data_IF_345063082082
#
_entry.id   IF_345063082082
#
_cell.length_a   1.000
_cell.length_b   1.000
_cell.length_c   1.000
_cell.angle_alpha   90.00
_cell.angle_beta   90.00
_cell.angle_gamma   90.00
#
_symmetry.space_group_name_H-M   'P 1'
#
loop_
_entity.id
_entity.type
_entity.pdbx_description
1 polymer ?
#
# COMPACT_ATOMS: atom_id res chain seq x y z
N UNK A 1 -4.15 -16.42 -10.41
CA UNK A 1 -2.87 -17.40 -9.74
C UNK A 1 -3.13 -17.85 -8.27
N UNK A 2 -2.95 -18.73 -7.65
CA UNK A 2 -3.27 -19.51 -6.80
C UNK A 2 -1.71 -19.16 -5.98
N UNK A 3 -2.22 -18.67 -4.63
CA UNK A 3 -1.42 -19.10 -3.53
C UNK A 3 -0.19 -19.78 -2.96
N UNK A 4 0.93 -19.61 -4.00
CA UNK A 4 2.04 -20.56 -3.50
C UNK A 4 3.68 -19.67 -3.48
N UNK A 5 3.54 -18.17 -3.91
CA UNK A 5 4.80 -17.17 -3.73
C UNK A 5 5.09 -16.05 -3.17
N UNK A 6 4.57 -16.34 -1.66
CA UNK A 6 5.81 -15.68 -0.55
C UNK A 6 7.08 -15.61 -0.95
N UNK A 7 7.65 -17.10 -2.36
CA UNK A 7 8.94 -16.89 -2.27
C UNK A 7 9.10 -15.63 -3.84
N UNK A 8 8.26 -15.06 -4.48
CA UNK A 8 8.20 -14.02 -5.23
C UNK A 8 9.10 -12.33 -5.00
N UNK A 9 9.08 -12.30 -3.51
CA UNK A 9 9.83 -11.35 -2.96
C UNK A 9 11.33 -12.09 -2.76
N UNK A 10 12.26 -12.09 -3.76
CA UNK A 10 13.65 -12.64 -3.28
C UNK A 10 13.96 -11.49 -2.50
N UNK A 11 14.81 -11.88 -1.43
CA UNK A 11 15.20 -11.75 0.08
C UNK A 11 14.50 -10.78 1.17
N UNK A 12 13.37 -11.64 0.94
CA UNK A 12 12.35 -11.24 2.36
C UNK A 12 12.43 -12.41 3.09
N UNK A 13 12.58 -11.97 4.46
CA UNK A 13 12.61 -12.84 5.52
C UNK A 13 10.91 -13.07 6.28
N UNK A 14 10.30 -14.10 6.72
CA UNK A 14 8.98 -14.42 7.35
C UNK A 14 9.24 -14.20 8.87
N UNK A 15 8.54 -12.78 9.42
CA UNK A 15 8.14 -12.64 10.25
C UNK A 15 6.99 -13.52 11.30
N UNK A 16 6.52 -14.04 11.09
CA UNK A 16 5.16 -14.66 11.41
C UNK A 16 4.20 -14.56 11.11
N UNK A 17 2.61 -14.10 11.64
CA UNK A 17 1.62 -13.47 11.06
C UNK A 17 0.67 -12.89 12.02
N UNK A 18 -0.22 -11.89 11.95
CA UNK A 18 -0.50 -11.86 12.88
C UNK A 18 -2.04 -11.48 12.10
N UNK A 19 -3.03 -12.04 13.20
CA UNK A 19 -4.72 -12.18 12.38
C UNK A 19 -4.94 -13.02 11.02
N UNK A 20 -3.72 -13.81 10.64
CA UNK A 20 -4.17 -15.11 10.17
C UNK A 20 -3.58 -14.36 8.86
N UNK A 21 -2.38 -12.92 9.22
CA UNK A 21 -2.19 -12.57 7.58
C UNK A 21 -0.56 -12.86 7.90
N UNK A 22 0.18 -13.57 7.11
CA UNK A 22 1.61 -14.05 6.77
C UNK A 22 2.03 -12.04 6.93
N UNK A 23 3.09 -12.08 7.77
CA UNK A 23 4.30 -10.89 7.50
C UNK A 23 5.49 -11.35 7.13
N UNK A 24 5.75 -10.75 6.14
CA UNK A 24 7.45 -10.44 5.30
C UNK A 24 8.46 -8.92 5.78
N UNK A 25 9.52 -9.45 5.83
CA UNK A 25 10.67 -8.32 6.24
C UNK A 25 11.71 -8.62 5.08
N UNK A 26 11.37 -7.53 3.83
CA UNK A 26 12.37 -7.60 2.84
C UNK A 26 13.87 -6.91 3.57
N UNK A 27 15.02 -7.46 3.59
CA UNK A 27 15.94 -7.63 3.78
C UNK A 27 16.79 -5.70 3.69
N UNK A 28 16.62 -5.14 2.58
CA UNK A 28 16.62 -3.86 2.11
C UNK A 28 16.18 -2.70 3.34
N UNK A 29 15.60 -3.32 4.38
CA UNK A 29 14.82 -2.79 5.34
C UNK A 29 16.12 -2.43 6.67
N UNK A 30 16.88 -3.52 6.64
CA UNK A 30 17.92 -3.47 7.35
C UNK A 30 18.53 -2.58 7.54
N UNK A 31 19.28 -2.45 5.61
CA UNK A 31 20.22 -1.65 4.89
C UNK A 31 20.22 -0.03 5.58
N UNK A 32 18.78 0.21 5.21
CA UNK A 32 18.63 1.93 5.38
C UNK A 32 18.24 1.77 6.69
N UNK A 33 17.74 1.08 7.70
CA UNK A 33 18.04 1.15 9.26
C UNK A 33 19.61 1.02 9.90
N UNK A 34 19.91 0.57 9.95
CA UNK A 34 21.58 0.52 9.95
C UNK A 34 21.88 1.86 9.05
N UNK A 35 21.78 2.27 7.93
CA UNK A 35 22.26 3.84 7.63
C UNK A 35 22.30 4.75 8.11
N UNK A 36 20.73 4.63 8.45
CA UNK A 36 20.15 5.93 9.30
C UNK A 36 20.77 5.89 10.53
N UNK A 37 20.84 4.69 11.32
CA UNK A 37 21.37 4.65 12.45
C UNK A 37 22.98 5.03 12.67
N UNK A 38 23.88 5.04 11.65
CA UNK A 38 25.30 5.46 11.58
C UNK A 38 24.92 6.36 11.29
N UNK A 39 24.29 7.20 10.53
CA UNK A 39 24.30 8.96 10.42
C UNK A 39 23.58 9.59 11.44
N UNK A 40 23.24 9.11 12.65
CA UNK A 40 23.13 9.63 14.20
C UNK A 40 24.24 9.61 14.76
N UNK A 41 25.48 8.69 14.24
CA UNK A 41 26.42 9.01 15.52
C UNK A 41 26.88 9.74 15.65
N UNK A 42 26.96 11.11 14.65
CA UNK A 42 27.31 12.58 14.93
C UNK A 42 26.82 13.62 15.88
N UNK A 43 25.56 12.75 15.92
CA UNK A 43 24.85 13.45 17.12
C UNK A 43 25.06 12.95 19.03
N UNK A 44 25.93 12.19 19.00
CA UNK A 44 25.99 11.46 19.98
C UNK A 44 25.38 9.79 20.41
N UNK A 45 25.84 9.10 21.91
CA UNK A 45 25.28 7.65 21.60
C UNK A 45 23.57 7.37 22.08
N UNK A 46 22.82 8.51 22.94
CA UNK A 46 21.68 8.59 22.82
C UNK A 46 20.68 9.15 21.62
N UNK A 47 21.45 9.75 20.86
CA UNK A 47 20.71 9.54 19.21
C UNK A 47 20.68 8.56 18.68
N UNK A 48 21.98 7.80 19.06
CA UNK A 48 22.23 6.34 18.29
C UNK A 48 20.96 5.66 18.85
N UNK A 49 20.86 5.33 19.89
CA UNK A 49 20.07 4.32 20.84
C UNK A 49 18.76 4.78 20.20
N UNK A 50 18.67 6.43 20.26
CA UNK A 50 16.84 6.36 20.24
C UNK A 50 17.00 6.05 18.00
N UNK A 51 17.42 6.96 17.83
CA UNK A 51 17.59 6.84 16.29
C UNK A 51 17.31 5.08 15.73
N UNK A 52 18.12 4.05 16.49
CA UNK A 52 17.85 2.56 16.51
C UNK A 52 16.90 2.34 16.58
N UNK A 53 16.05 2.45 17.98
CA UNK A 53 14.26 2.69 18.39
C UNK A 53 13.58 2.95 17.30
N UNK A 54 13.58 4.14 17.23
CA UNK A 54 12.40 5.12 16.51
C UNK A 54 12.90 4.87 15.29
N UNK A 55 13.84 3.97 14.59
CA UNK A 55 13.58 3.80 12.85
C UNK A 55 13.38 2.36 12.74
N UNK A 56 13.74 1.44 13.21
CA UNK A 56 13.27 0.28 13.74
C UNK A 56 12.47 -0.41 14.10
N UNK A 57 12.27 -1.11 15.43
CA UNK A 57 10.89 -1.61 15.29
C UNK A 57 9.93 -0.68 15.59
N UNK A 58 9.88 1.07 16.07
CA UNK A 58 8.65 1.50 16.20
C UNK A 58 8.43 2.10 14.41
N UNK A 59 9.15 2.44 13.91
CA UNK A 59 8.59 2.64 12.51
C UNK A 59 8.12 1.46 12.01
N UNK A 60 8.63 0.18 11.87
CA UNK A 60 8.26 -1.17 11.62
C UNK A 60 7.09 -1.90 12.00
N UNK A 61 6.73 -1.25 13.74
CA UNK A 61 5.59 -1.75 14.24
C UNK A 61 4.45 -0.64 13.93
N UNK A 62 4.66 0.18 13.37
CA UNK A 62 4.00 1.58 13.03
C UNK A 62 2.94 1.43 11.66
N UNK A 63 4.44 0.73 10.96
CA UNK A 63 3.93 0.65 9.33
C UNK A 63 2.66 -0.55 9.17
N UNK A 64 3.29 -1.46 10.30
CA UNK A 64 2.60 -2.51 10.38
C UNK A 64 1.37 -2.31 10.67
N UNK A 65 0.85 -2.16 11.86
CA UNK A 65 -0.31 -1.41 11.78
C UNK A 65 -1.22 -0.85 11.32
N UNK A 66 -0.44 0.25 10.64
CA UNK A 66 -1.39 0.85 9.11
C UNK A 66 -1.33 -0.12 8.30
N UNK A 67 -0.55 -1.23 7.76
CA UNK A 67 -1.33 -1.64 6.55
C UNK A 67 -2.09 -3.26 7.25
N UNK A 68 -2.10 -3.57 8.18
CA UNK A 68 -3.33 -4.26 9.31
C UNK A 68 -4.44 -3.55 9.13
N UNK A 69 -4.99 -1.92 9.00
CA UNK A 69 -5.52 -1.06 8.66
C UNK A 69 -6.28 -1.29 7.51
N UNK A 70 -5.72 -1.33 6.52
CA UNK A 70 -6.35 -1.75 5.15
C UNK A 70 -6.60 -3.28 5.11
N UNK A 71 -5.87 -4.42 5.68
CA UNK A 71 -6.26 -5.58 5.51
C UNK A 71 -7.52 -5.87 6.04
N UNK A 72 -7.57 -5.08 7.34
CA UNK A 72 -8.63 -5.33 8.19
C UNK A 72 -10.07 -4.58 7.43
N UNK A 73 -9.51 -3.73 6.65
CA UNK A 73 -11.03 -2.83 5.97
C UNK A 73 -11.50 -3.51 4.79
N UNK A 74 -10.29 -3.79 4.15
CA UNK A 74 -10.82 -5.28 3.04
C UNK A 74 -11.51 -6.20 3.47
N UNK A 75 -10.52 -6.80 4.55
CA UNK A 75 -11.73 -8.10 4.75
C UNK A 75 -13.26 -7.72 5.16
N UNK A 76 -13.84 -6.73 5.93
CA UNK A 76 -14.96 -5.96 6.85
C UNK A 76 -15.70 -6.16 4.87
N UNK A 77 -15.20 -5.60 4.25
CA UNK A 77 -16.15 -5.34 3.18
C UNK A 77 -16.09 -6.33 2.06
N UNK A 78 -15.88 -7.89 2.56
CA UNK A 78 -15.99 -8.93 2.02
C UNK A 78 -14.88 -9.29 0.93
N UNK A 79 -13.72 -9.02 1.24
CA UNK A 79 -12.47 -8.90 0.63
C UNK A 79 -11.42 -9.81 1.18
N UNK A 80 -10.20 -10.03 0.86
CA UNK A 80 -9.32 -10.97 1.34
C UNK A 80 -8.18 -10.37 1.45
N UNK A 81 -7.32 -10.38 2.75
CA UNK A 81 -5.66 -10.23 2.83
C UNK A 81 -4.90 -11.37 2.91
N UNK A 82 -4.02 -11.38 1.99
CA UNK A 82 -3.10 -12.26 2.16
C UNK A 82 -1.49 -12.09 2.78
N UNK A 83 -1.21 -11.55 2.42
CA UNK A 83 0.01 -10.72 3.16
C UNK A 83 0.58 -9.57 3.69
N UNK A 84 1.47 -8.97 3.94
CA UNK A 84 1.99 -7.93 4.21
C UNK A 84 3.50 -8.05 3.96
N UNK A 85 4.04 -7.30 2.73
CA UNK A 85 5.53 -7.15 3.16
C UNK A 85 6.11 -5.79 3.26
N UNK A 86 6.95 -5.60 4.85
CA UNK A 86 7.50 -4.13 5.48
C UNK A 86 8.97 -4.66 4.17
N UNK A 87 9.09 -3.22 3.91
CA UNK A 87 10.36 -3.10 3.26
C UNK A 87 10.35 -1.37 3.35
N UNK A 88 11.61 -0.72 2.62
CA UNK A 88 12.73 0.01 3.58
C UNK A 88 11.79 1.73 3.56
N UNK A 89 10.61 1.73 2.28
CA UNK A 89 10.03 2.65 2.28
C UNK A 89 8.32 2.33 2.62
N UNK A 90 7.93 1.91 3.64
CA UNK A 90 6.99 1.43 4.00
C UNK A 90 5.81 -0.28 4.14
N UNK A 91 5.16 -0.46 3.40
CA UNK A 91 4.39 -1.87 3.75
C UNK A 91 3.54 -1.71 2.65
N UNK A 92 3.67 -3.26 1.75
CA UNK A 92 2.67 -3.65 0.91
C UNK A 92 1.75 -4.90 1.05
N UNK A 93 0.42 -4.31 1.50
CA UNK A 93 -0.59 -5.36 1.84
C UNK A 93 -1.20 -5.87 0.25
N UNK A 94 -1.00 -7.21 0.69
CA UNK A 94 -1.55 -7.94 -0.95
C UNK A 94 -3.24 -7.88 -0.31
N UNK A 95 -4.08 -7.31 -1.05
CA UNK A 95 -5.51 -6.85 -0.51
C UNK A 95 -6.16 -7.37 -1.87
N UNK A 96 -7.55 -8.22 -2.04
CA UNK A 96 -8.17 -8.43 -2.92
C UNK A 96 -9.63 -8.35 -2.75
N UNK A 97 -10.03 -6.96 -3.18
CA UNK A 97 -11.49 -6.78 -2.90
C UNK A 97 -12.10 -6.60 -4.10
N UNK A 98 -13.59 -6.61 -4.42
CA UNK A 98 -14.13 -6.19 -5.53
C UNK A 98 -15.05 -5.57 -4.84
N UNK A 99 -15.64 -3.84 -4.71
CA UNK A 99 -16.25 -2.79 -4.45
C UNK A 99 -17.08 -1.54 -5.05
N UNK A 100 -17.28 -0.68 -4.39
CA UNK A 100 -17.97 0.41 -4.97
C UNK A 100 -16.73 1.68 -5.03
N UNK A 101 -16.59 2.41 -5.04
CA UNK A 101 -15.34 3.65 -4.80
C UNK A 101 -15.31 3.79 -3.51
N UNK A 102 -16.95 4.57 -2.92
CA UNK A 102 -16.64 4.66 -1.84
C UNK A 102 -16.32 3.60 -0.71
N UNK A 103 -16.48 2.37 -1.15
CA UNK A 103 -16.27 1.62 -0.31
C UNK A 103 -14.36 1.37 -0.49
N UNK A 104 -14.14 1.30 -1.28
CA UNK A 104 -12.33 1.26 -1.78
C UNK A 104 -11.69 3.05 -1.39
N UNK A 105 -12.16 3.46 -1.27
CA UNK A 105 -11.77 5.08 -0.24
C UNK A 105 -11.62 4.70 1.24
N UNK A 106 -12.58 3.83 1.92
CA UNK A 106 -12.69 3.52 2.84
C UNK A 106 -11.54 2.47 3.31
N UNK A 107 -11.29 1.85 2.22
CA UNK A 107 -10.57 0.56 2.71
C UNK A 107 -8.97 1.41 2.70
N UNK A 108 -8.50 2.38 1.40
CA UNK A 108 -7.14 3.59 1.36
C UNK A 108 -7.12 4.31 2.81
N UNK A 109 -8.17 4.77 3.29
CA UNK A 109 -8.53 5.52 4.42
C UNK A 109 -7.92 5.08 5.67
N UNK A 110 -8.34 3.79 6.06
CA UNK A 110 -8.36 2.86 7.16
C UNK A 110 -6.62 2.28 7.46
N UNK A 111 -5.79 2.45 6.95
CA UNK A 111 -4.12 2.35 7.14
C UNK A 111 -4.21 3.47 8.05
N UNK A 112 -3.97 4.80 7.11
CA UNK A 112 -3.78 5.96 7.62
C UNK A 112 -4.47 6.43 9.07
N UNK A 113 -5.97 6.30 9.25
CA UNK A 113 -6.81 6.27 10.10
C UNK A 113 -6.01 5.64 11.48
N UNK A 114 -5.76 4.63 11.20
CA UNK A 114 -4.67 3.64 12.62
C UNK A 114 -3.98 4.60 13.61
N UNK A 115 -3.11 5.78 12.78
CA UNK A 115 -2.96 6.75 13.32
C UNK A 115 -3.06 7.52 14.90
N UNK A 116 -4.29 7.39 14.17
CA UNK A 116 -5.35 8.28 15.32
C UNK A 116 -5.32 7.70 16.55
N UNK A 117 -5.78 6.33 16.74
CA UNK A 117 -5.27 5.38 18.49
C UNK A 117 -4.02 5.74 18.86
N UNK A 118 -3.19 5.45 17.90
CA UNK A 118 -1.59 5.56 18.41
C UNK A 118 -1.19 6.51 18.80
N UNK A 119 -1.89 7.90 18.16
CA UNK A 119 -0.98 9.06 18.65
C UNK A 119 -1.70 9.59 19.53
N UNK A 120 -3.28 9.08 20.11
CA UNK A 120 -3.59 9.09 21.22
C UNK A 120 -3.04 8.48 22.75
N UNK A 121 -2.52 7.17 22.58
CA UNK A 121 -1.72 6.27 23.21
C UNK A 121 -0.11 7.18 23.52
N UNK A 122 0.20 7.77 22.56
CA UNK A 122 1.64 8.06 22.75
C UNK A 122 1.82 9.32 23.77
N UNK A 123 0.39 10.27 23.08
CA UNK A 123 0.02 11.32 23.98
C UNK A 123 -0.16 11.33 25.58
N UNK A 124 -1.21 9.89 25.77
CA UNK A 124 -1.08 10.02 27.17
C UNK A 124 -0.09 9.40 27.63
N UNK A 125 1.42 8.77 27.12
CA UNK A 125 2.37 8.36 27.45
C UNK A 125 3.12 9.95 27.65
N UNK A 126 3.11 10.91 27.46
CA UNK A 126 3.75 11.45 26.78
C UNK A 126 3.81 12.44 28.48
N UNK A 127 2.73 12.28 29.29
CA UNK A 127 2.23 13.08 30.72
C UNK A 127 3.14 12.11 32.22
N UNK A 128 3.49 11.13 32.30
CA UNK A 128 4.44 10.84 32.73
C UNK A 128 5.74 10.48 32.19
N UNK A 129 6.36 10.37 30.96
CA UNK A 129 7.42 10.98 30.48
C UNK A 129 8.23 12.44 30.42
N UNK A 130 7.30 13.20 30.20
CA UNK A 130 7.77 14.49 30.79
C UNK A 130 8.15 14.92 32.20
N UNK A 131 7.42 14.05 33.24
CA UNK A 131 7.18 14.10 34.69
C UNK A 131 8.69 13.27 35.22
N UNK A 132 8.98 12.17 34.61
CA UNK A 132 10.31 11.43 34.79
C UNK A 132 11.21 12.38 34.20
N UNK A 133 11.23 13.30 33.43
CA UNK A 133 12.34 13.81 32.86
C UNK A 133 12.64 15.01 33.51
N UNK A 134 11.39 15.94 33.91
CA UNK A 134 11.41 17.03 34.80
C UNK A 134 11.27 17.32 35.54
N UNK A 135 10.52 16.48 36.90
CA UNK A 135 10.05 16.63 37.94
C UNK A 135 8.49 17.10 37.71
N UNK A 136 8.51 18.17 36.72
CA UNK A 136 7.00 18.87 36.15
C UNK A 136 5.98 17.97 35.51
N UNK A 137 4.81 18.13 36.04
CA UNK A 137 3.46 17.77 35.12
C UNK A 137 2.72 18.66 33.85
N UNK A 138 4.27 19.26 33.35
CA UNK A 138 3.55 19.70 31.81
C UNK A 138 3.25 19.03 30.88
N UNK A 139 2.45 19.70 29.64
CA UNK A 139 3.07 19.07 28.69
C UNK A 139 3.67 19.55 27.35
N UNK A 140 4.35 19.75 26.86
CA UNK A 140 5.17 19.85 25.75
C UNK A 140 5.70 19.52 24.66
N UNK A 141 5.24 19.54 23.46
CA UNK A 141 5.85 18.88 22.39
C UNK A 141 7.21 19.47 21.85
N UNK A 142 7.67 20.55 22.66
CA UNK A 142 9.04 21.01 21.77
C UNK A 142 10.39 19.56 22.14
N UNK A 143 11.13 19.40 21.37
CA UNK A 143 12.07 18.28 21.25
C UNK A 143 12.43 18.49 22.40
N UNK A 144 12.68 17.64 23.71
CA UNK A 144 13.85 17.78 24.58
C UNK A 144 14.84 17.07 24.10
N UNK A 145 16.44 17.91 25.12
CA UNK A 145 17.37 17.60 24.73
C UNK A 145 17.36 15.55 24.82
N UNK A 146 18.04 15.02 23.72
CA UNK A 146 18.53 13.68 23.69
C UNK A 146 19.59 13.54 24.65
N UNK A 147 19.40 12.77 25.85
CA UNK A 147 20.23 12.34 26.61
C UNK A 147 19.45 11.15 27.52
N UNK A 148 20.59 11.13 29.06
CA UNK A 148 19.67 9.83 29.52
C UNK A 148 18.67 10.35 30.32
N UNK A 149 18.51 11.55 30.94
CA UNK A 149 17.24 11.69 31.74
C UNK A 149 16.06 12.15 30.85
N UNK A 150 16.16 12.47 29.73
CA UNK A 150 15.11 12.93 28.79
C UNK A 150 14.72 11.76 28.10
N UNK A 151 15.58 10.69 27.72
CA UNK A 151 15.05 9.66 26.74
C UNK A 151 13.89 8.91 26.28
N UNK A 152 13.28 8.45 27.47
CA UNK A 152 11.59 8.55 27.74
C UNK A 152 10.77 9.17 27.11
N UNK A 153 11.03 10.85 27.67
CA UNK A 153 10.43 11.84 26.90
C UNK A 153 10.71 12.13 25.36
N UNK A 154 11.62 12.17 24.90
CA UNK A 154 12.44 12.22 23.58
C UNK A 154 11.85 11.71 22.68
N UNK A 155 11.60 9.76 23.47
CA UNK A 155 10.99 8.23 22.39
C UNK A 155 9.87 8.98 22.08
N UNK A 156 8.75 9.26 23.04
CA UNK A 156 7.33 9.45 22.91
C UNK A 156 7.07 10.82 22.04
N UNK A 157 7.83 11.54 22.43
CA UNK A 157 7.88 13.44 21.46
C UNK A 157 8.06 12.41 19.86
N UNK A 158 9.17 11.62 19.50
CA UNK A 158 9.27 11.35 18.10
C UNK A 158 8.47 10.26 17.57
N UNK A 159 7.85 9.32 18.64
CA UNK A 159 6.82 8.75 18.09
C UNK A 159 5.27 9.05 18.10
N UNK A 160 5.02 10.38 18.58
CA UNK A 160 4.31 11.02 18.12
C UNK A 160 4.03 11.87 16.50
N UNK A 161 5.46 12.53 16.72
CA UNK A 161 5.48 13.07 15.22
C UNK A 161 5.87 11.76 14.44
N UNK A 162 6.44 10.62 14.47
CA UNK A 162 6.49 10.21 13.25
C UNK A 162 5.03 9.48 13.15
N UNK A 163 4.26 9.35 13.51
CA UNK A 163 2.79 8.92 13.65
C UNK A 163 1.71 10.34 12.60
N UNK A 164 1.88 11.40 13.34
CA UNK A 164 1.45 12.51 13.08
C UNK A 164 2.02 12.64 11.04
N UNK A 165 3.09 12.98 11.07
CA UNK A 165 3.88 12.55 9.32
C UNK A 165 3.25 11.65 8.77
N UNK A 166 3.44 10.18 8.91
CA UNK A 166 3.18 9.15 8.63
C UNK A 166 1.40 9.30 8.56
N UNK A 167 0.39 9.76 9.46
CA UNK A 167 -0.97 9.95 8.86
C UNK A 167 -0.77 11.18 7.66
N UNK A 168 -0.56 12.42 7.84
CA UNK A 168 -0.41 13.43 7.55
C UNK A 168 0.19 13.18 6.06
N UNK A 169 1.00 12.61 5.63
CA UNK A 169 2.20 12.24 3.92
C UNK A 169 1.08 11.67 3.48
N UNK A 170 0.34 10.20 4.16
CA UNK A 170 -0.40 9.30 3.62
C UNK A 170 -2.23 9.82 2.87
N UNK A 171 -2.47 10.74 3.83
CA UNK A 171 -3.76 11.09 3.44
C UNK A 171 -3.50 12.42 2.64
N UNK A 172 -2.71 13.47 2.96
CA UNK A 172 -2.45 14.94 2.30
C UNK A 172 -1.58 15.16 1.30
N UNK A 173 -1.15 13.88 0.70
CA UNK A 173 -0.32 14.05 -0.70
C UNK A 173 -0.93 13.19 -1.59
N UNK A 174 -1.88 13.54 -2.21
CA UNK A 174 -2.53 13.20 -3.47
C UNK A 174 -1.64 12.38 -4.46
N UNK A 175 -0.33 11.58 -4.05
CA UNK A 175 0.17 11.41 -5.22
C UNK A 175 0.16 9.67 -5.24
N UNK A 176 0.30 8.97 -6.38
CA UNK A 176 0.19 7.65 -6.37
C UNK A 176 1.35 7.34 -6.28
N UNK A 177 1.97 6.14 -5.39
CA UNK A 177 0.98 5.07 -4.80
C UNK A 177 0.55 5.15 -3.13
N UNK A 178 0.81 6.37 -2.84
CA UNK A 178 0.07 7.06 -1.67
C UNK A 178 -1.51 7.22 -1.50
N UNK A 179 -1.87 6.10 -0.10
CA UNK A 179 -3.10 6.77 0.17
C UNK A 179 -4.01 7.82 -0.28
N UNK A 180 -3.76 8.66 -0.16
CA UNK A 180 -4.50 9.87 -0.59
C UNK A 180 -4.51 9.95 -2.40
N UNK A 181 -3.07 9.18 -3.08
CA UNK A 181 -3.52 9.31 -4.23
C UNK A 181 -4.60 8.19 -4.50
N UNK A 182 -4.74 7.10 -3.49
CA UNK A 182 -5.86 6.54 -3.88
C UNK A 182 -7.38 6.95 -3.43
N UNK A 183 -7.12 7.28 -2.47
CA UNK A 183 -8.52 8.05 -2.30
C UNK A 183 -9.24 9.17 -3.58
N UNK A 184 -8.37 9.87 -3.89
CA UNK A 184 -8.20 11.09 -4.98
C UNK A 184 -8.75 10.13 -5.87
N UNK A 185 -8.01 9.33 -6.37
CA UNK A 185 -8.81 8.22 -7.64
C UNK A 185 -10.12 7.81 -7.86
N UNK A 186 -10.17 7.28 -6.26
CA UNK A 186 -11.62 6.75 -6.33
C UNK A 186 -12.90 7.70 -6.15
N UNK A 187 -12.49 9.04 -5.62
CA UNK A 187 -13.37 9.82 -5.31
C UNK A 187 -13.56 10.53 -6.75
N UNK A 188 -12.84 10.98 -7.74
CA UNK A 188 -13.12 11.09 -8.86
C UNK A 188 -13.80 9.85 -9.52
N UNK A 189 -13.37 8.86 -9.76
CA UNK A 189 -14.28 7.70 -10.17
C UNK A 189 -16.05 7.98 -9.39
N UNK A 190 -16.05 8.00 -7.96
CA UNK A 190 -17.34 8.16 -7.47
C UNK A 190 -17.95 9.51 -8.06
N UNK A 191 -17.52 10.33 -8.44
CA UNK A 191 -18.24 11.66 -9.73
C UNK A 191 -18.25 11.33 -10.34
N UNK A 192 -18.03 10.28 -11.14
CA UNK A 192 -18.68 9.96 -12.25
C UNK A 192 -17.30 9.93 -13.85
N UNK A 193 -15.83 10.50 -13.34
CA UNK A 193 -15.16 10.38 -14.20
C UNK A 193 -14.15 9.19 -14.47
N UNK A 194 -14.27 8.80 -15.63
CA UNK A 194 -14.18 7.64 -16.11
C UNK A 194 -12.29 7.29 -16.18
N UNK A 195 -12.10 5.98 -16.16
CA UNK A 195 -10.57 6.13 -15.63
C UNK A 195 -9.74 6.27 -16.26
N UNK A 196 -9.78 6.83 -17.32
CA UNK A 196 -9.03 7.48 -18.70
C UNK A 196 -8.81 9.02 -17.60
N UNK A 197 -9.74 9.39 -17.39
CA UNK A 197 -9.76 11.09 -16.76
C UNK A 197 -9.06 10.92 -15.63
N UNK A 198 -9.28 9.87 -15.06
CA UNK A 198 -8.89 9.97 -13.39
C UNK A 198 -7.07 9.44 -13.59
N UNK A 199 -7.17 8.77 -14.02
CA UNK A 199 -5.13 8.77 -14.48
C UNK A 199 -4.63 9.83 -14.77
N UNK A 200 -5.27 9.95 -16.08
CA UNK A 200 -4.32 11.61 -16.27
C UNK A 200 -4.32 12.85 -15.11
N UNK A 201 -5.82 12.36 -14.39
CA UNK A 201 -5.59 13.55 -13.44
C UNK A 201 -4.48 13.44 -12.19
N UNK A 202 -4.92 11.62 -11.37
CA UNK A 202 -3.48 11.70 -10.74
C UNK A 202 -1.91 11.66 -11.24
N UNK A 203 -1.73 11.69 -12.70
CA UNK A 203 -0.25 11.56 -13.42
C UNK A 203 0.24 12.98 -13.16
N UNK A 204 -0.92 13.78 -13.46
CA UNK A 204 -0.70 15.34 -13.52
C UNK A 204 -0.48 15.85 -12.34
N UNK A 205 -0.99 15.24 -10.88
CA UNK A 205 -0.29 15.79 -9.66
C UNK A 205 0.42 14.88 -9.40
N UNK A 206 0.53 14.14 -8.91
CA UNK A 206 1.58 13.02 -8.81
C UNK A 206 3.19 13.43 -9.36
N UNK A 207 3.31 13.70 -10.43
CA UNK A 207 4.47 14.20 -11.13
C UNK A 207 5.01 15.27 -10.79
N UNK A 208 4.53 16.33 -10.25
CA UNK A 208 5.42 17.72 -9.66
C UNK A 208 5.45 17.35 -8.63
N UNK A 209 4.45 16.54 -7.70
CA UNK A 209 4.69 16.07 -5.79
C UNK A 209 6.28 15.50 -6.13
N UNK A 210 6.32 14.73 -7.01
CA UNK A 210 7.44 13.31 -6.88
C UNK A 210 8.67 14.46 -7.48
N UNK A 211 8.53 15.14 -8.48
CA UNK A 211 9.95 16.00 -9.17
C UNK A 211 10.15 17.04 -7.58
N UNK A 212 9.18 17.68 -7.41
CA UNK A 212 9.19 18.27 -5.36
C UNK A 212 9.82 18.34 -4.52
N UNK A 213 9.60 16.98 -4.27
CA UNK A 213 9.89 16.02 -3.27
C UNK A 213 11.21 15.42 -3.61
N UNK A 214 11.87 15.12 -4.56
CA UNK A 214 13.26 15.16 -5.38
C UNK A 214 13.87 15.72 -5.01
N UNK A 215 13.85 17.19 -5.51
CA UNK A 215 14.62 17.99 -5.48
C UNK A 215 14.72 18.68 -3.95
N UNK A 216 13.33 18.67 -3.04
CA UNK A 216 13.51 18.81 -1.88
C UNK A 216 14.72 17.79 -0.77
N UNK A 217 14.48 16.48 -0.84
CA UNK A 217 15.76 15.80 -0.65
C UNK A 217 17.05 15.74 -0.39
N UNK A 218 17.04 16.18 -2.10
CA UNK A 218 18.68 16.43 -2.69
C UNK A 218 18.89 17.88 -1.42
N UNK A 219 17.95 18.86 -1.89
CA UNK A 219 18.50 20.22 -1.22
C UNK A 219 18.91 20.15 0.79
N UNK A 220 17.99 18.98 1.40
CA UNK A 220 18.17 18.87 2.47
C UNK A 220 19.34 17.28 3.26
N UNK A 221 19.46 16.72 1.44
CA UNK A 221 20.36 15.43 1.47
C UNK A 221 19.40 14.71 2.54
N UNK A 222 18.65 14.20 2.48
CA UNK A 222 17.70 13.23 3.31
C UNK A 222 17.50 12.26 2.36
N UNK A 223 18.03 11.45 2.15
CA UNK A 223 18.12 10.02 1.12
C UNK A 223 16.94 9.35 1.61
N UNK A 224 16.01 8.94 2.62
CA UNK A 224 14.57 8.49 2.28
C UNK A 224 13.84 9.04 1.62
N UNK A 225 13.58 10.75 1.68
CA UNK A 225 12.62 11.64 1.14
C UNK A 225 13.43 11.50 -0.45
N UNK A 226 14.95 10.84 -0.87
CA UNK A 226 14.86 11.25 -2.17
C UNK A 226 14.15 9.90 -2.67
N UNK A 227 14.24 8.60 -1.70
CA UNK A 227 13.99 7.18 -2.54
C UNK A 227 12.33 6.96 -2.39
N UNK A 228 11.30 7.72 -1.34
CA UNK A 228 10.22 8.09 -1.60
C UNK A 228 9.89 9.01 -2.84
N UNK A 229 10.39 10.07 -2.93
CA UNK A 229 10.20 10.72 -4.31
C UNK A 229 10.28 9.81 -5.68
N UNK A 230 11.41 9.31 -5.83
CA UNK A 230 11.83 8.29 -6.73
C UNK A 230 11.11 7.49 -7.10
N UNK A 231 10.37 6.51 -6.06
CA UNK A 231 9.15 5.84 -5.94
C UNK A 231 7.91 5.95 -6.73
N UNK A 232 7.53 7.23 -5.59
CA UNK A 232 6.13 8.06 -6.35
C UNK A 232 6.51 8.00 -7.73
N UNK A 233 7.42 8.92 -8.46
CA UNK A 233 7.36 8.80 -9.73
C UNK A 233 7.31 7.97 -10.87
N UNK A 234 8.33 6.70 -9.92
CA UNK A 234 8.16 5.26 -10.71
C UNK A 234 6.83 4.65 -10.84
N UNK A 235 6.14 4.77 -9.60
CA UNK A 235 4.80 4.22 -9.68
C UNK A 235 3.90 5.20 -10.68
N UNK A 236 4.43 6.48 -10.77
CA UNK A 236 3.13 7.53 -11.30
C UNK A 236 3.98 6.94 -13.32
N UNK A 237 4.79 6.84 -13.25
CA UNK A 237 5.63 6.30 -14.65
C UNK A 237 4.75 5.25 -15.06
N UNK A 238 4.41 3.63 -14.17
CA UNK A 238 3.92 3.12 -14.59
C UNK A 238 2.43 2.89 -14.87
N UNK A 239 1.97 4.18 -14.02
CA UNK A 239 0.26 4.32 -14.52
C UNK A 239 0.14 5.33 -15.87
N UNK A 240 1.27 6.24 -16.33
CA UNK A 240 1.10 6.49 -17.13
C UNK A 240 1.64 6.37 -18.53
N UNK A 241 2.15 5.10 -18.65
CA UNK A 241 2.63 3.35 -19.30
C UNK A 241 1.01 3.02 -19.47
N UNK A 242 0.13 2.59 -18.33
CA UNK A 242 -1.10 1.99 -18.89
C UNK A 242 -2.35 2.65 -19.69
N UNK A 243 -2.14 4.68 -19.64
CA UNK A 243 -2.86 5.49 -20.42
C UNK A 243 -2.48 4.49 -22.07
N UNK A 244 -0.96 4.85 -22.60
CA UNK A 244 -0.41 4.65 -23.29
C UNK A 244 -0.79 3.32 -24.18
N UNK A 245 -0.87 2.63 -23.68
CA UNK A 245 -1.03 0.92 -24.17
C UNK A 245 -2.17 0.69 -23.68
N UNK A 246 -3.50 1.43 -23.26
CA UNK A 246 -4.69 1.36 -22.94
C UNK A 246 -4.98 -0.07 -22.15
N UNK A 247 -3.99 -0.38 -21.34
CA UNK A 247 -4.14 -1.30 -20.26
C UNK A 247 -4.73 -0.85 -19.35
N UNK A 248 -5.28 -0.07 -19.02
CA UNK A 248 -5.95 0.82 -17.90
C UNK A 248 -6.45 0.28 -16.44
N UNK A 249 -7.38 -1.44 -17.68
CA UNK A 249 -8.36 -1.64 -16.56
C UNK A 249 -7.16 -2.98 -15.85
N UNK A 250 -6.09 -3.05 -16.36
CA UNK A 250 -5.44 -4.07 -15.88
C UNK A 250 -4.72 -3.88 -14.46
N UNK A 251 -4.20 -2.09 -14.40
CA UNK A 251 -3.55 -1.65 -13.41
C UNK A 251 -4.04 -1.49 -12.04
N UNK A 252 -3.25 -1.93 -10.88
CA UNK A 252 -3.42 -1.86 -9.72
C UNK A 252 -4.78 -0.46 -9.41
N UNK A 253 -4.09 0.23 -9.44
CA UNK A 253 -5.46 1.21 -9.11
C UNK A 253 -7.03 1.30 -9.59
N UNK A 254 -7.17 0.42 -10.87
CA UNK A 254 -8.61 0.61 -11.22
C UNK A 254 -9.29 -1.10 -11.40
N UNK A 255 -8.14 -1.91 -10.98
CA UNK A 255 -8.43 -3.43 -11.47
C UNK A 255 -9.40 -3.79 -10.63
N UNK A 256 -9.44 -3.65 -8.68
CA UNK A 256 -10.13 -3.46 -8.15
C UNK A 256 -11.43 -2.75 -7.94
N UNK A 257 -11.90 -2.00 -9.36
CA UNK A 257 -13.04 -1.83 -9.07
C UNK A 257 -13.95 -1.85 -10.50
N UNK A 258 -12.90 -1.91 -11.46
CA UNK A 258 -13.86 -2.90 -12.55
C UNK A 258 -14.83 -3.77 -12.84
N UNK A 259 -14.32 -4.68 -11.72
CA UNK A 259 -15.30 -5.62 -11.61
C UNK A 259 -16.47 -6.14 -10.63
N UNK A 260 -17.22 -4.89 -10.68
CA UNK A 260 -18.22 -4.70 -9.15
C UNK A 260 -19.08 -3.90 -9.23
N UNK A 261 -18.76 -2.85 -10.44
CA UNK A 261 -19.78 -1.74 -10.84
C UNK A 261 -20.27 -1.71 -11.96
N UNK A 262 -21.71 -2.09 -11.64
CA UNK A 262 -22.70 -1.15 -12.50
C UNK A 262 -23.29 -0.28 -11.86
N UNK A 263 -22.52 1.14 -12.71
CA UNK A 263 -22.72 1.79 -12.51
C UNK A 263 -24.53 2.39 -13.02
N UNK A 264 -24.63 3.65 -11.84
CA UNK A 264 -26.64 3.96 -12.37
C UNK A 264 -26.18 3.75 -13.96
N UNK A 265 -27.48 2.89 -14.19
CA UNK A 265 -28.28 2.92 -15.53
C UNK A 265 -28.23 3.99 -16.48
N UNK A 266 -27.03 3.99 -17.50
CA UNK A 266 -26.60 4.65 -18.89
C UNK A 266 -28.31 4.39 -19.72
N UNK A 267 -29.62 4.64 -19.48
CA UNK A 267 -30.52 4.14 -20.67
C UNK A 267 -29.77 5.37 -21.86
N UNK A 268 -29.66 4.64 -23.10
CA UNK A 268 -29.63 5.06 -24.23
C UNK A 268 -29.55 4.14 -25.07
N UNK A 269 -30.06 3.98 -25.67
CA UNK A 269 -30.73 2.29 -26.72
C UNK A 269 -28.96 2.83 -27.90
N UNK A 270 -28.45 1.43 -28.11
CA UNK A 270 -27.24 0.99 -28.77
C UNK A 270 -27.50 -0.53 -28.46
N UNK A 271 -27.97 -1.36 -29.63
CA UNK A 271 -27.98 -2.55 -29.78
C UNK A 271 -25.83 -3.02 -29.52
N UNK A 272 -25.50 -4.14 -28.91
CA UNK A 272 -23.85 -4.58 -29.28
C UNK A 272 -23.99 -5.70 -30.23
N UNK A 273 -23.25 -5.43 -30.77
CA UNK A 273 -22.88 -6.70 -32.06
C UNK A 273 -21.84 -7.53 -31.13
N UNK A 274 -22.05 -8.78 -31.47
CA UNK A 274 -21.32 -10.05 -30.57
C UNK A 274 -20.06 -9.63 -30.45
N UNK A 275 -19.27 -9.99 -29.84
CA UNK A 275 -17.73 -9.84 -30.00
C UNK A 275 -17.03 -11.12 -30.98
N UNK A 276 -16.75 -10.71 -32.33
CA UNK A 276 -15.70 -11.18 -32.93
C UNK A 276 -14.26 -11.55 -32.37
N UNK A 277 -14.10 -12.81 -32.78
CA UNK A 277 -12.76 -13.37 -32.02
C UNK A 277 -11.93 -12.97 -33.12
N UNK A 278 -10.83 -12.54 -32.66
CA UNK A 278 -9.28 -12.15 -33.17
C UNK A 278 -8.63 -11.96 -32.45
N UNK A 279 -7.05 -11.99 -32.69
CA UNK A 279 -6.19 -12.96 -33.12
C UNK A 279 -4.63 -12.75 -32.54
N UNK A 280 -3.99 -13.84 -32.62
CA UNK A 280 -2.46 -14.23 -31.43
C UNK A 280 -1.93 -12.71 -32.06
N UNK A 281 -1.35 -11.90 -30.66
CA UNK A 281 0.02 -11.31 -30.59
C UNK A 281 0.38 -11.71 -29.85
N UNK A 282 2.04 -11.48 -30.47
CA UNK A 282 3.32 -11.59 -29.55
C UNK A 282 3.44 -11.41 -28.24
N UNK A 283 3.98 -12.23 -27.31
CA UNK A 283 4.13 -11.78 -25.72
C UNK A 283 5.13 -10.98 -25.75
N UNK A 284 5.04 -9.59 -25.37
CA UNK A 284 6.46 -8.90 -24.68
C UNK A 284 5.87 -9.35 -22.93
N UNK A 285 7.08 -10.20 -22.04
CA UNK A 285 6.87 -10.36 -20.74
C UNK A 285 8.24 -9.31 -20.29
N UNK A 286 7.31 -8.67 -19.00
CA UNK A 286 8.35 -7.81 -18.47
C UNK A 286 9.25 -8.44 -17.78
N UNK A 287 10.20 -7.55 -17.14
CA UNK A 287 11.63 -8.12 -17.08
C UNK A 287 10.66 -7.79 -15.33
N UNK A 288 10.08 -9.29 -14.28
CA UNK A 288 9.84 -8.90 -13.08
C UNK A 288 8.01 -9.17 -12.85
N UNK A 289 7.40 -9.22 -14.31
CA UNK A 289 5.72 -9.58 -13.65
C UNK A 289 5.59 -9.82 -14.72
N UNK A 290 5.36 -11.72 -15.02
CA UNK A 290 4.77 -12.30 -16.05
C UNK A 290 3.49 -12.76 -15.68
N UNK A 291 2.54 -11.88 -16.47
CA UNK A 291 0.86 -13.10 -16.52
C UNK A 291 1.26 -13.93 -17.60
N UNK A 292 0.45 -15.19 -17.12
CA UNK A 292 0.41 -16.49 -18.57
C UNK A 292 -1.00 -15.94 -18.15
N UNK A 293 -1.75 -15.75 -19.44
CA UNK A 293 -3.18 -16.52 -20.10
C UNK A 293 -2.82 -17.92 -20.17
N UNK A 294 -4.02 -18.86 -18.98
CA UNK A 294 -4.36 -19.94 -19.55
C UNK A 294 -5.21 -20.14 -20.56
N UNK A 295 -4.95 -20.85 -21.59
CA UNK A 295 -5.81 -21.44 -22.64
C UNK A 295 -5.59 -22.93 -22.50
N UNK A 296 -7.23 -23.60 -22.00
CA UNK A 296 -7.07 -25.37 -22.45
C UNK A 296 -6.57 -25.46 -24.28
N UNK A 297 -6.19 -26.96 -24.19
CA UNK A 297 -6.79 -27.91 -24.85
C UNK A 297 -5.20 -28.87 -25.51
N UNK A 298 -5.97 -30.05 -25.59
CA UNK A 298 -5.01 -31.19 -25.87
C UNK A 298 -4.17 -32.11 -24.91
N UNK A 299 -4.22 -33.35 -24.57
CA UNK A 299 -5.30 -33.86 -24.79
C UNK A 299 -4.30 -35.39 -24.96
N UNK A 300 -5.34 -36.37 -24.24
CA UNK A 300 -4.81 -38.29 -24.63
C UNK A 300 -5.82 -38.92 -24.01
N UNK A 301 -6.42 -39.71 -24.87
CA UNK A 301 -7.88 -40.38 -24.67
C UNK A 301 -7.69 -41.80 -24.26
N UNK A 302 -9.52 -42.21 -24.22
CA UNK A 302 -9.87 -43.65 -24.59
C UNK A 302 -9.94 -44.28 -22.79
N UNK A 303 -10.99 -45.03 -22.87
CA UNK A 303 -12.24 -45.27 -23.05
C UNK A 303 -13.58 -45.77 -22.23
N UNK A 304 -14.62 -45.09 -21.84
CA UNK A 304 -15.30 -45.88 -20.92
C UNK A 304 -16.83 -45.22 -21.31
N UNK A 305 -18.09 -46.41 -21.61
CA UNK A 305 -19.65 -46.07 -21.63
C UNK A 305 -20.44 -45.11 -20.78
N UNK A 306 -22.47 -45.12 -21.20
CA UNK A 306 -22.77 -43.88 -20.73
C UNK A 306 -23.73 -44.51 -19.78
N UNK A 307 -24.52 -43.07 -18.77
CA UNK A 307 -25.76 -43.65 -18.58
C UNK A 307 -26.10 -41.73 -18.18
N UNK A 308 -27.06 -41.88 -17.84
CA UNK A 308 -27.77 -40.35 -18.03
C UNK A 308 -28.64 -39.86 -16.72
N UNK A 309 -28.44 -38.49 -16.51
CA UNK A 309 -29.98 -37.73 -15.37
C UNK A 309 -29.33 -36.88 -14.40
N UNK A 310 -29.58 -35.53 -14.66
CA UNK A 310 -29.94 -34.78 -13.67
C UNK A 310 -29.50 -34.29 -12.29
N UNK A 311 -29.19 -32.89 -11.91
CA UNK A 311 -29.76 -32.27 -11.26
C UNK A 311 -28.61 -31.43 -10.17
N UNK A 312 -28.99 -30.16 -10.70
CA UNK A 312 -28.69 -29.19 -9.53
C UNK A 312 -27.08 -28.36 -10.10
N UNK A 313 -27.11 -26.86 -10.40
CA UNK A 313 -26.44 -26.02 -10.63
C UNK A 313 -26.03 -25.50 -8.85
N UNK A 314 -25.14 -25.86 -8.16
CA UNK A 314 -24.41 -25.04 -7.47
C UNK A 314 -23.68 -24.05 -8.30
N UNK A 315 -24.42 -22.54 -7.57
CA UNK A 315 -23.75 -21.48 -8.45
C UNK A 315 -22.13 -21.17 -7.89
N UNK A 316 -21.06 -21.59 -8.45
CA UNK A 316 -19.98 -21.12 -8.11
C UNK A 316 -19.04 -20.10 -7.85
N UNK A 317 -19.57 -19.30 -6.96
CA UNK A 317 -19.00 -18.04 -6.47
C UNK A 317 -17.13 -18.41 -7.43
N UNK A 318 -17.16 -17.25 -8.14
CA UNK A 318 -16.09 -17.06 -8.87
C UNK A 318 -14.82 -16.62 -7.97
N UNK A 319 -13.57 -16.64 -7.66
CA UNK A 319 -12.86 -16.21 -6.71
C UNK A 319 -12.58 -15.06 -7.28
N UNK A 320 -12.97 -13.78 -6.97
CA UNK A 320 -12.20 -12.19 -7.32
C UNK A 320 -10.86 -12.38 -7.14
N UNK A 321 -10.20 -11.74 -8.32
CA UNK A 321 -9.12 -11.30 -8.75
C UNK A 321 -8.38 -10.32 -7.31
N UNK A 322 -7.38 -11.06 -7.15
CA UNK A 322 -6.39 -10.51 -6.05
C UNK A 322 -5.57 -9.31 -6.40
N UNK A 323 -5.54 -8.34 -6.10
CA UNK A 323 -4.51 -6.98 -6.97
C UNK A 323 -3.77 -6.26 -5.55
N UNK A 324 -2.40 -6.24 -5.99
CA UNK A 324 -1.39 -5.81 -4.83
C UNK A 324 -2.21 -4.57 -4.42
N UNK A 325 -2.02 -3.93 -3.60
CA UNK A 325 -2.20 -2.73 -3.00
C UNK A 325 -0.72 -2.26 -2.38
N UNK A 326 -0.04 -2.09 -3.22
CA UNK A 326 1.13 -1.73 -2.60
C UNK A 326 1.44 -0.18 -2.50
N UNK A 327 1.39 0.76 -0.90
CA UNK A 327 2.12 1.69 -0.37
C UNK A 327 2.81 2.25 -0.27
N UNK A 328 3.50 3.11 -0.15
CA UNK A 328 4.59 3.66 0.38
C UNK A 328 3.88 4.23 1.50
N UNK A 329 4.94 4.31 2.33
CA UNK A 329 4.48 4.74 3.66
C UNK A 329 5.52 5.63 4.48
#
# INVERSE_FOLDING_TARGET
MQWNDLNKFPWSIPLGSVLRIPIRLHVTFFILWIAQTLGSIYYGTWYVILSLIVMGPLLLTTILVHELGHCLAARYIGGTAESILLWPLGGLACIGYNTTYLRAIWVAAAGPLTHIPMVAIWVALLFPAYHASTGSWHITLHQPPVDQSHFGHALVVWAIVLNITLFAFNILVPAYPLDGGRILANALMAMGASMRITAIATVSIATPIAVGLFVFGILVFQMVTILVAVFIFFSTFQLFMAIRHDKLSEHPLFASVSAGGTGPAAGVGGGAPAPTAHANAPGWTYPGFQASKSGTAAGFGAPGYPGPSNGASVAGRQPGSVYYVGNAV
#
